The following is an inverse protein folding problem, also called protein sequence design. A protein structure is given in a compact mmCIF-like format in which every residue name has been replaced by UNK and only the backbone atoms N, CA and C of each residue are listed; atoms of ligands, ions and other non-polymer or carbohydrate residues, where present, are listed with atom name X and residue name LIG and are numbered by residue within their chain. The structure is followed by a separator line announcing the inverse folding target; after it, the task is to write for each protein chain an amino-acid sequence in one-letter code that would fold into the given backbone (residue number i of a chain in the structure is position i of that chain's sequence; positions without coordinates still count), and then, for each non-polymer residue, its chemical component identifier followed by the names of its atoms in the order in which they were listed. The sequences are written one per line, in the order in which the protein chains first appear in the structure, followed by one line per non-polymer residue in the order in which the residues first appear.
data_IF_011586733176
#
_entry.id   IF_011586733176
#
_cell.length_a   1.000
_cell.length_b   1.000
_cell.length_c   1.000
_cell.angle_alpha   90.00
_cell.angle_beta   90.00
_cell.angle_gamma   90.00
#
_symmetry.space_group_name_H-M   'P 1'
#
loop_
_entity.id
_entity.type
_entity.pdbx_description
1 polymer ?
#
# COMPACT_ATOMS: atom_id res chain seq x y z
N UNK A 1 7.02 0.77 -4.10
CA UNK A 1 8.40 0.23 -3.60
C UNK A 1 8.76 1.11 -2.79
N UNK A 2 9.85 0.93 -1.43
CA UNK A 2 9.78 2.24 -0.51
C UNK A 2 11.89 2.79 -0.48
N UNK A 3 12.71 1.28 -0.02
CA UNK A 3 14.25 1.64 0.39
C UNK A 3 14.64 2.31 -0.97
N UNK A 4 14.42 1.31 -2.32
CA UNK A 4 15.06 1.13 -2.87
C UNK A 4 14.03 2.09 -4.33
N UNK A 5 14.71 2.99 -5.77
CA UNK A 5 13.33 3.83 -6.33
C UNK A 5 14.29 3.66 -7.43
N UNK A 6 13.24 3.30 -8.69
CA UNK A 6 14.26 2.92 -9.88
C UNK A 6 13.07 4.03 -10.74
N UNK A 7 13.24 4.38 -12.33
CA UNK A 7 11.79 5.40 -12.81
C UNK A 7 10.57 4.70 -13.09
N UNK A 8 10.60 3.21 -13.17
CA UNK A 8 9.44 2.48 -13.85
C UNK A 8 9.23 1.24 -12.56
N UNK A 9 8.10 0.82 -12.26
CA UNK A 9 7.51 -0.57 -11.41
C UNK A 9 7.93 -1.29 -12.28
N UNK A 10 8.22 -1.54 -13.79
CA UNK A 10 8.79 -3.08 -14.93
C UNK A 10 10.17 -2.52 -14.52
N UNK A 11 10.90 -1.66 -13.81
CA UNK A 11 12.50 -1.70 -13.57
C UNK A 11 13.00 -2.98 -12.49
N UNK A 12 11.96 -3.22 -11.44
CA UNK A 12 12.58 -3.70 -10.32
C UNK A 12 12.73 -5.43 -11.45
N UNK A 13 11.84 -5.63 -11.97
CA UNK A 13 12.17 -7.26 -12.54
C UNK A 13 12.84 -7.43 -14.19
N UNK A 14 13.68 -5.98 -14.52
CA UNK A 14 14.75 -6.15 -15.62
C UNK A 14 15.98 -6.70 -15.30
N UNK A 15 16.52 -7.57 -16.12
CA UNK A 15 17.67 -8.02 -16.19
C UNK A 15 19.26 -7.29 -16.40
N UNK A 16 18.63 -5.91 -16.96
CA UNK A 16 19.84 -4.91 -17.13
C UNK A 16 20.79 -4.77 -15.74
N UNK A 17 22.39 -5.14 -16.34
CA UNK A 17 23.11 -4.36 -15.32
C UNK A 17 23.03 -3.79 -14.11
N UNK A 18 22.62 -2.37 -14.62
CA UNK A 18 22.44 -0.85 -13.96
C UNK A 18 21.03 -1.07 -13.07
N UNK A 19 20.07 -2.55 -13.54
CA UNK A 19 18.74 -2.14 -12.85
C UNK A 19 18.36 -3.81 -12.16
N UNK A 20 19.23 -4.22 -11.99
CA UNK A 20 19.68 -6.03 -11.44
C UNK A 20 19.12 -5.79 -10.08
N UNK A 21 17.95 -5.80 -9.60
CA UNK A 21 17.84 -6.01 -8.27
C UNK A 21 17.37 -7.88 -8.59
N UNK A 22 17.67 -8.44 -7.71
CA UNK A 22 17.53 -10.15 -7.83
C UNK A 22 16.15 -10.17 -7.08
N UNK A 23 15.98 -9.49 -5.04
CA UNK A 23 14.95 -9.90 -4.75
C UNK A 23 13.24 -9.88 -5.40
N UNK A 24 13.17 -8.89 -6.55
CA UNK A 24 11.70 -8.75 -6.54
C UNK A 24 11.21 -9.92 -7.60
N UNK A 25 12.48 -10.19 -8.27
CA UNK A 25 12.46 -11.41 -9.10
C UNK A 25 12.54 -12.95 -8.27
N UNK A 26 13.09 -13.19 -7.43
CA UNK A 26 12.76 -14.25 -6.70
C UNK A 26 11.49 -14.39 -5.37
N UNK A 27 11.34 -13.55 -5.34
CA UNK A 27 9.53 -13.00 -4.65
C UNK A 27 8.51 -13.18 -5.73
N UNK A 28 8.69 -12.92 -6.80
CA UNK A 28 7.69 -13.03 -7.68
C UNK A 28 7.77 -12.35 -8.59
N UNK A 29 7.20 -13.44 -10.17
CA UNK A 29 7.10 -13.19 -11.01
C UNK A 29 6.30 -11.65 -11.28
N UNK A 30 7.15 -10.36 -12.34
CA UNK A 30 6.80 -9.34 -12.82
C UNK A 30 4.67 -9.23 -12.90
N UNK A 31 4.88 -10.14 -13.97
CA UNK A 31 2.90 -10.43 -14.35
C UNK A 31 2.24 -10.77 -13.31
N UNK A 32 2.72 -11.62 -11.97
CA UNK A 32 1.57 -11.84 -11.37
C UNK A 32 1.27 -10.64 -10.08
N UNK A 33 2.52 -9.80 -9.97
CA UNK A 33 2.63 -8.65 -9.07
C UNK A 33 1.68 -7.67 -9.89
N UNK A 34 2.08 -7.41 -11.32
CA UNK A 34 1.24 -6.44 -11.99
C UNK A 34 -0.72 -7.08 -12.53
N UNK A 35 -0.86 -8.34 -12.15
CA UNK A 35 -2.02 -8.74 -11.94
C UNK A 35 -2.72 -8.41 -10.74
N UNK A 36 -2.23 -8.71 -9.49
CA UNK A 36 -2.52 -8.54 -8.21
C UNK A 36 -2.25 -7.35 -8.35
N UNK A 37 -1.54 -6.40 -8.34
CA UNK A 37 -1.48 -4.46 -8.34
C UNK A 37 -3.49 -4.26 -8.99
N UNK A 38 -3.64 -4.36 -10.17
CA UNK A 38 -4.74 -3.88 -11.07
C UNK A 38 -5.88 -4.84 -10.76
N UNK A 39 -5.85 -5.65 -9.93
CA UNK A 39 -7.39 -6.52 -8.84
C UNK A 39 -7.48 -5.98 -7.22
N UNK A 40 -6.15 -5.40 -6.72
CA UNK A 40 -6.51 -5.20 -5.18
C UNK A 40 -8.13 -4.70 -5.18
N UNK A 41 -8.89 -5.03 -4.47
CA UNK A 41 -10.18 -4.57 -4.15
C UNK A 41 -10.17 -4.50 -2.84
N UNK A 42 -10.65 -3.76 -1.99
CA UNK A 42 -10.84 -3.60 -0.12
C UNK A 42 -12.33 -3.20 0.37
N UNK A 43 -13.60 -2.95 -0.89
CA UNK A 43 -14.48 -3.19 -0.51
C UNK A 43 -15.71 -3.52 -1.66
N UNK A 44 -16.66 -4.14 -1.29
CA UNK A 44 -17.84 -4.82 -1.96
C UNK A 44 -18.46 -3.47 -2.67
N UNK A 45 -18.43 -3.63 -3.73
CA UNK A 45 -19.19 -2.88 -4.80
C UNK A 45 -20.48 -2.50 -4.95
N UNK A 46 -20.83 -4.42 -4.38
CA UNK A 46 -22.62 -4.58 -4.17
C UNK A 46 -23.16 -3.78 -2.99
N UNK A 47 -22.25 -3.51 -2.17
CA UNK A 47 -22.83 -2.95 -0.83
C UNK A 47 -22.31 -1.40 -0.39
N UNK A 48 -21.50 -0.81 -1.54
CA UNK A 48 -20.91 0.29 -1.66
C UNK A 48 -21.59 1.95 -1.84
N UNK A 49 -21.36 2.39 -0.04
CA UNK A 49 -21.95 3.62 -0.27
C UNK A 49 -21.23 4.65 -0.97
N UNK A 50 -21.82 5.33 -2.06
CA UNK A 50 -21.15 5.61 -2.92
C UNK A 50 -21.27 7.75 -2.84
N UNK A 51 -21.49 7.84 -1.80
CA UNK A 51 -22.09 9.26 -0.99
C UNK A 51 -20.43 9.30 -0.14
N UNK A 52 -19.95 8.41 0.04
CA UNK A 52 -18.86 8.71 1.02
C UNK A 52 -17.33 8.29 -0.25
N UNK A 53 -16.85 9.19 -0.80
CA UNK A 53 -16.11 9.17 -1.21
C UNK A 53 -14.54 8.22 -0.94
N UNK A 54 -14.31 7.93 -0.29
CA UNK A 54 -13.55 6.87 0.73
C UNK A 54 -14.01 5.43 0.71
N UNK A 55 -15.18 5.05 0.49
CA UNK A 55 -15.44 3.75 0.47
C UNK A 55 -14.86 2.97 0.57
N UNK A 56 -14.24 3.06 -0.92
CA UNK A 56 -13.13 1.81 -1.39
C UNK A 56 -11.54 1.33 -1.04
N UNK A 57 -11.80 2.23 0.34
CA UNK A 57 -10.47 1.96 1.21
C UNK A 57 -10.84 2.43 2.35
N UNK A 58 -12.10 2.85 2.80
CA UNK A 58 -12.33 3.40 4.43
C UNK A 58 -12.17 1.60 5.27
N UNK A 59 -13.13 0.74 5.05
CA UNK A 59 -12.47 -0.21 5.91
C UNK A 59 -10.93 -0.52 6.61
N UNK A 60 -10.13 -0.92 5.17
CA UNK A 60 -8.92 -0.31 5.49
C UNK A 60 -8.10 0.77 6.65
N UNK A 61 -8.52 1.69 6.50
CA UNK A 61 -8.15 2.98 6.56
C UNK A 61 -8.63 2.92 8.42
N UNK A 62 -9.92 2.15 8.57
CA UNK A 62 -10.33 2.26 10.01
C UNK A 62 -9.64 1.27 10.80
N UNK A 63 -9.35 -0.02 10.11
CA UNK A 63 -8.34 -1.36 10.54
C UNK A 63 -7.28 -0.47 11.28
N UNK A 64 -6.47 0.46 9.80
CA UNK A 64 -5.47 0.85 10.55
C UNK A 64 -5.78 1.93 11.67
N UNK A 65 -6.20 2.88 11.54
CA UNK A 65 -6.22 3.62 12.54
C UNK A 65 -6.62 3.10 14.02
N UNK A 66 -7.49 2.24 14.44
CA UNK A 66 -7.83 1.07 15.26
C UNK A 66 -6.80 0.49 15.72
N UNK A 67 -5.89 0.11 15.09
CA UNK A 67 -4.89 -0.90 15.52
C UNK A 67 -3.66 0.40 15.78
N UNK A 68 -3.42 1.15 15.27
CA UNK A 68 -2.75 2.52 16.10
C UNK A 68 -2.64 3.18 17.02
N UNK A 69 -4.05 3.30 17.18
CA UNK A 69 -4.81 3.71 18.49
C UNK A 69 -4.75 2.80 19.55
N UNK A 70 -4.76 1.31 19.34
CA UNK A 70 -4.55 -0.04 20.44
C UNK A 70 -3.25 0.12 20.82
N UNK A 71 -1.98 0.51 19.83
CA UNK A 71 -0.64 0.02 20.09
C UNK A 71 0.14 1.30 20.44
N UNK A 72 -0.71 2.43 20.11
CA UNK A 72 0.41 4.13 20.96
C UNK A 72 -0.20 4.83 21.89
N UNK A 73 0.41 4.33 23.06
CA UNK A 73 -0.05 5.43 23.81
C UNK A 73 0.76 6.46 23.86
N UNK A 74 0.22 8.11 23.46
CA UNK A 74 0.40 9.30 23.53
C UNK A 74 1.58 9.46 24.56
N UNK A 75 2.79 10.21 24.68
CA UNK A 75 3.35 10.69 25.75
C UNK A 75 2.43 12.13 25.79
N UNK A 76 3.01 12.67 27.38
CA UNK A 76 1.96 13.64 27.85
C UNK A 76 2.18 15.11 27.06
N UNK A 77 3.36 15.25 26.29
CA UNK A 77 3.85 16.37 25.30
C UNK A 77 3.45 16.27 23.91
N UNK A 78 3.43 15.01 23.54
CA UNK A 78 3.38 14.73 21.86
C UNK A 78 2.37 14.87 21.39
N UNK A 79 0.95 15.40 21.50
CA UNK A 79 -0.42 15.65 21.08
C UNK A 79 -0.61 16.84 20.59
N UNK A 80 -0.33 16.98 18.84
CA UNK A 80 0.07 18.24 18.07
C UNK A 80 -1.21 17.81 16.79
N UNK A 81 -2.44 18.60 17.40
CA UNK A 81 -3.48 18.32 16.21
C UNK A 81 -2.67 19.45 14.94
N UNK A 82 -2.60 19.04 13.57
CA UNK A 82 -2.36 19.87 12.50
C UNK A 82 -3.73 19.98 12.19
N UNK A 83 -3.59 21.28 11.24
CA UNK A 83 -5.11 21.67 10.00
C UNK A 83 -4.86 20.72 9.13
#
# INVERSE_FOLDING_TARGET
MGLVKLPSIKDYWRNRKLYSIPLARTVMPRNRFELILKFVHFADNQTADTDDRLYKIKDVLNMFIKNYQNVYTPGEKDVSMGH
#
